data_IF_784025936680
#
_entry.id   IF_784025936680
#
_cell.length_a   1.000
_cell.length_b   1.000
_cell.length_c   1.000
_cell.angle_alpha   90.00
_cell.angle_beta   90.00
_cell.angle_gamma   90.00
#
_symmetry.space_group_name_H-M   'P 1'
#
loop_
_entity.id
_entity.type
_entity.pdbx_description
1 polymer ?
#
# COMPACT_ATOMS: atom_id res chain seq x y z
N UNK A 1 8.51 15.91 17.98
CA UNK A 1 8.10 14.81 17.16
C UNK A 1 8.66 14.84 15.59
N UNK A 2 9.24 13.71 15.30
CA UNK A 2 9.60 13.68 13.91
C UNK A 2 8.66 13.18 13.03
N UNK A 3 8.24 14.09 11.68
CA UNK A 3 7.41 13.63 10.65
C UNK A 3 8.35 12.63 9.83
N UNK A 4 7.97 11.54 9.01
CA UNK A 4 8.80 10.88 8.40
C UNK A 4 7.70 10.19 7.51
N UNK A 5 7.51 10.78 6.29
CA UNK A 5 7.03 10.33 5.57
C UNK A 5 7.61 8.08 4.42
N UNK A 6 6.51 7.84 4.00
CA UNK A 6 7.29 6.59 3.51
C UNK A 6 8.74 6.56 2.88
N UNK A 7 8.84 7.22 1.88
CA UNK A 7 9.99 7.99 1.40
C UNK A 7 11.12 8.25 2.52
N UNK A 8 11.03 8.55 3.52
CA UNK A 8 12.03 8.71 4.39
C UNK A 8 12.60 7.49 4.81
N UNK A 9 11.89 6.51 4.76
CA UNK A 9 12.40 5.57 5.57
C UNK A 9 13.53 4.71 4.85
N UNK A 10 14.35 3.94 5.25
CA UNK A 10 15.08 2.84 4.80
C UNK A 10 14.48 1.33 3.93
N UNK A 11 15.35 1.44 2.88
CA UNK A 11 14.58 0.11 1.63
C UNK A 11 13.72 -0.94 2.67
N UNK A 12 14.85 -1.15 3.53
CA UNK A 12 13.85 -2.70 4.42
C UNK A 12 12.42 -2.40 5.18
N UNK A 13 12.74 -1.33 5.69
CA UNK A 13 11.23 -0.84 6.24
C UNK A 13 10.29 -0.40 5.25
N UNK A 14 10.71 0.14 3.79
CA UNK A 14 9.70 0.05 3.36
C UNK A 14 8.98 -0.97 2.30
N UNK A 15 9.55 -1.66 2.18
CA UNK A 15 9.25 -3.22 1.26
C UNK A 15 8.70 -3.71 2.65
N UNK A 16 8.81 -3.92 3.72
CA UNK A 16 7.86 -4.16 5.22
C UNK A 16 6.74 -3.80 5.33
N UNK A 17 6.70 -2.47 4.81
CA UNK A 17 5.45 -1.56 5.12
C UNK A 17 4.38 -2.02 3.98
N UNK A 18 5.03 -1.77 2.40
CA UNK A 18 4.77 -2.29 1.48
C UNK A 18 3.90 -3.58 1.33
N UNK A 19 4.25 -4.71 1.77
CA UNK A 19 3.72 -5.95 2.05
C UNK A 19 2.28 -6.00 3.00
N UNK A 20 2.24 -5.57 4.15
CA UNK A 20 1.89 -5.08 5.46
C UNK A 20 0.36 -4.41 4.74
N UNK A 21 1.22 -2.82 4.25
CA UNK A 21 -0.52 -2.13 3.04
C UNK A 21 -0.79 -3.43 2.38
N UNK A 22 -0.19 -4.63 1.03
CA UNK A 22 -0.81 -5.03 0.14
C UNK A 22 -1.49 -6.10 0.99
N UNK A 23 -1.55 -6.46 2.26
CA UNK A 23 -1.72 -7.57 2.73
C UNK A 23 -3.27 -6.58 3.49
N UNK A 24 -3.79 -5.83 3.75
CA UNK A 24 -4.73 -5.19 4.36
C UNK A 24 -5.52 -4.55 3.34
N UNK A 25 -4.77 -3.89 1.81
CA UNK A 25 -5.61 -3.84 0.74
C UNK A 25 -6.59 -4.97 0.24
N UNK A 26 -5.52 -5.89 0.06
CA UNK A 26 -6.40 -7.21 -0.50
C UNK A 26 -7.14 -7.83 0.38
N UNK A 27 -7.10 -7.91 1.93
CA UNK A 27 -8.58 -8.14 2.96
C UNK A 27 -9.35 -7.23 2.60
N UNK A 28 -8.98 -5.94 2.52
CA UNK A 28 -10.54 -4.93 2.55
C UNK A 28 -11.13 -4.80 1.23
N UNK A 29 -10.29 -4.88 0.21
CA UNK A 29 -10.91 -4.27 -0.75
C UNK A 29 -10.85 -5.73 -2.21
N UNK A 30 -9.88 -6.88 -1.60
CA UNK A 30 -9.31 -8.14 -2.59
C UNK A 30 -10.45 -8.24 -3.68
N UNK A 31 -11.67 -8.55 -3.47
CA UNK A 31 -12.84 -9.06 -4.28
C UNK A 31 -13.17 -7.95 -5.07
N UNK A 32 -12.81 -6.46 -4.82
CA UNK A 32 -13.70 -5.53 -5.62
C UNK A 32 -12.71 -5.40 -6.98
N UNK A 33 -11.27 -5.07 -6.16
CA UNK A 33 -9.98 -5.01 -6.95
C UNK A 33 -9.96 -6.21 -8.53
N UNK A 34 -10.12 -7.56 -7.66
CA UNK A 34 -10.33 -8.70 -8.45
C UNK A 34 -11.86 -8.45 -10.00
N UNK A 35 -12.72 -7.83 -9.34
CA UNK A 35 -13.92 -7.39 -10.29
C UNK A 35 -13.80 -6.56 -11.29
N UNK A 36 -13.05 -5.51 -10.61
CA UNK A 36 -12.45 -4.51 -11.41
C UNK A 36 -11.15 -4.78 -12.89
N UNK A 37 -10.42 -5.49 -12.00
CA UNK A 37 -9.39 -6.14 -13.00
C UNK A 37 -9.94 -6.74 -14.15
N UNK A 38 -10.60 -7.75 -13.58
CA UNK A 38 -11.36 -8.75 -14.71
C UNK A 38 -12.52 -8.12 -15.86
N UNK A 39 -13.09 -6.85 -15.22
CA UNK A 39 -13.74 -5.87 -15.66
C UNK A 39 -13.57 -4.80 -17.06
N UNK A 40 -12.10 -4.28 -16.42
CA UNK A 40 -11.67 -3.41 -17.52
C UNK A 40 -10.36 -4.33 -17.95
N UNK A 41 -10.03 -5.90 -17.86
CA UNK A 41 -8.86 -6.37 -18.47
C UNK A 41 -7.63 -5.60 -18.01
N UNK A 42 -7.30 -5.32 -17.14
CA UNK A 42 -6.36 -4.75 -16.61
C UNK A 42 -5.79 -5.69 -15.07
N UNK A 43 -3.94 -5.58 -15.38
CA UNK A 43 -3.46 -6.66 -14.29
C UNK A 43 -4.13 -6.33 -13.01
N UNK A 44 -4.58 -7.77 -12.23
CA UNK A 44 -4.46 -7.33 -10.58
C UNK A 44 -3.54 -6.95 -9.76
N UNK A 45 -2.71 -7.99 -9.64
CA UNK A 45 -1.24 -7.56 -9.27
C UNK A 45 -0.96 -6.15 -9.20
N UNK A 46 -0.81 -5.26 -10.46
CA UNK A 46 -0.50 -3.92 -10.71
C UNK A 46 -1.24 -3.22 -9.93
N UNK A 47 -2.08 -3.66 -10.08
CA UNK A 47 -3.65 -2.62 -9.15
C UNK A 47 -3.36 -2.56 -8.11
N UNK A 48 -3.27 -3.95 -6.90
CA UNK A 48 -3.01 -3.92 -5.96
C UNK A 48 -1.93 -3.25 -5.37
N UNK A 49 -0.85 -3.06 -6.04
CA UNK A 49 0.18 -2.63 -5.65
C UNK A 49 0.07 -0.97 -5.59
N UNK A 50 -0.54 -0.69 -6.95
CA UNK A 50 -1.08 0.93 -6.96
C UNK A 50 -1.71 1.33 -5.07
N UNK A 51 -2.93 1.00 -5.52
CA UNK A 51 -3.91 0.97 -4.19
C UNK A 51 -3.10 1.10 -2.85
N UNK A 52 -2.25 -0.23 -2.64
CA UNK A 52 -0.91 -0.64 -1.35
C UNK A 52 -0.43 0.81 -1.47
N UNK A 53 0.48 1.01 -2.64
CA UNK A 53 1.21 2.20 -2.63
C UNK A 53 0.85 3.79 -1.97
N UNK A 54 -0.46 3.83 -2.56
CA UNK A 54 -1.50 4.97 -2.19
C UNK A 54 -1.71 5.19 -0.75
N UNK A 55 -2.26 4.09 -0.33
CA UNK A 55 -2.31 3.69 1.45
C UNK A 55 -1.32 4.32 2.00
N UNK A 56 0.04 3.75 1.61
CA UNK A 56 0.87 4.14 2.17
C UNK A 56 1.55 5.66 2.14
N UNK A 57 1.19 6.37 1.17
CA UNK A 57 1.22 7.98 0.82
C UNK A 57 0.29 8.34 1.56
N UNK A 58 -0.70 8.00 1.98
CA UNK A 58 -1.56 8.67 3.00
C UNK A 58 -1.67 8.73 4.18
N UNK A 59 -0.49 8.17 5.10
CA UNK A 59 -0.28 7.88 6.66
C UNK A 59 0.79 8.92 6.58
N UNK A 60 0.66 9.99 7.76
CA UNK A 60 1.89 10.50 8.54
C UNK A 60 2.52 9.66 9.18
N UNK A 61 3.69 9.08 9.25
CA UNK A 61 4.38 8.18 10.54
C UNK A 61 5.07 9.42 11.53
N UNK A 62 4.12 9.09 12.64
CA UNK A 62 5.20 9.80 13.68
C UNK A 62 5.86 9.12 15.00
N UNK A 63 6.96 9.07 15.10
CA UNK A 63 8.30 8.48 15.76
C UNK A 63 8.01 9.71 17.09
N UNK A 64 7.51 9.11 18.09
CA UNK A 64 8.09 9.24 19.49
C UNK A 64 9.41 8.36 20.12
N UNK A 65 10.16 9.99 20.60
CA UNK A 65 11.17 9.04 21.23
C UNK A 65 11.29 9.29 22.92
#
# INVERSE_FOLDING_TARGET
MIYLNFTNLDEETQQHLMTVSKKDIEQKFGLDLQRYAKRNNVDYQSLLEQEAQRNLYTYDYVFII
#
